data_IF_876604489935
#
_entry.id   IF_876604489935
#
_cell.length_a   1.000
_cell.length_b   1.000
_cell.length_c   1.000
_cell.angle_alpha   90.00
_cell.angle_beta   90.00
_cell.angle_gamma   90.00
#
_symmetry.space_group_name_H-M   'P 1'
#
loop_
_entity.id
_entity.type
_entity.pdbx_description
1 polymer ?
#
# COMPACT_ATOMS: atom_id res chain seq x y z
N UNK A 1 -43.82 8.44 6.83
CA UNK A 1 -42.18 9.17 6.18
C UNK A 1 -41.12 9.33 7.07
N UNK A 2 -41.07 8.69 8.68
CA UNK A 2 -39.97 8.92 9.25
C UNK A 2 -38.71 8.52 9.00
N UNK A 3 -38.31 6.94 8.16
CA UNK A 3 -37.55 6.17 8.07
C UNK A 3 -36.44 6.65 6.92
N UNK A 4 -36.29 7.84 6.65
CA UNK A 4 -35.28 8.34 5.30
C UNK A 4 -34.48 9.41 5.89
N UNK A 5 -34.83 10.15 7.10
CA UNK A 5 -33.69 11.09 7.79
C UNK A 5 -32.94 10.36 8.74
N UNK A 6 -33.10 9.32 9.37
CA UNK A 6 -32.08 8.33 10.15
C UNK A 6 -30.88 7.94 9.47
N UNK A 7 -31.36 7.59 7.69
CA UNK A 7 -30.48 6.39 7.22
C UNK A 7 -29.66 7.99 6.30
N UNK A 8 -29.95 8.93 5.98
CA UNK A 8 -28.96 10.24 5.88
C UNK A 8 -28.54 10.40 7.18
N UNK A 9 -28.54 10.47 8.00
CA UNK A 9 -27.69 11.06 9.50
C UNK A 9 -26.73 9.98 9.56
N UNK A 10 -27.06 9.00 9.01
CA UNK A 10 -26.03 7.58 9.30
C UNK A 10 -25.01 7.71 7.96
N UNK A 11 -25.57 7.73 6.76
CA UNK A 11 -24.82 8.07 6.06
C UNK A 11 -23.42 9.66 5.84
N UNK A 12 -24.19 10.55 6.69
CA UNK A 12 -23.27 11.85 7.10
C UNK A 12 -22.55 11.68 8.08
N UNK A 13 -22.91 10.60 9.03
CA UNK A 13 -22.11 10.30 10.77
C UNK A 13 -20.16 9.83 9.88
N UNK A 14 -20.64 8.65 8.28
CA UNK A 14 -19.64 8.32 8.11
C UNK A 14 -18.39 8.85 7.29
N UNK A 15 -18.92 10.13 6.86
CA UNK A 15 -17.72 10.97 6.34
C UNK A 15 -16.76 12.07 6.91
N UNK A 16 -17.11 12.15 7.90
CA UNK A 16 -16.53 12.55 9.08
C UNK A 16 -15.39 11.76 9.92
N UNK A 17 -14.92 10.79 9.73
CA UNK A 17 -13.84 10.44 10.12
C UNK A 17 -12.63 10.22 9.92
N UNK A 18 -12.35 11.37 10.85
CA UNK A 18 -10.57 11.71 10.99
C UNK A 18 -10.15 10.39 10.80
N UNK A 19 -9.07 10.36 9.82
CA UNK A 19 -7.74 9.28 9.70
C UNK A 19 -7.69 8.25 10.28
N UNK A 20 -8.75 6.85 10.13
CA UNK A 20 -8.93 5.88 10.76
C UNK A 20 -7.71 4.76 9.72
N UNK A 21 -6.84 4.99 10.11
CA UNK A 21 -5.11 4.32 9.85
C UNK A 21 -5.98 3.03 9.82
N UNK A 22 -5.56 2.46 8.81
CA UNK A 22 -5.65 0.87 9.12
C UNK A 22 -5.29 0.32 10.07
N UNK A 23 -6.16 -0.35 11.17
CA UNK A 23 -5.45 -0.82 12.09
C UNK A 23 -4.35 -1.73 12.20
N UNK A 24 -3.11 -1.54 12.20
CA UNK A 24 -1.50 -2.44 12.41
C UNK A 24 -1.10 -2.13 14.10
N UNK A 25 0.10 -2.41 13.96
CA UNK A 25 0.37 -2.57 15.58
C UNK A 25 0.75 -0.62 15.49
N UNK A 26 0.97 0.11 16.35
CA UNK A 26 0.96 1.06 16.30
C UNK A 26 2.33 2.10 15.91
N UNK A 27 2.63 3.03 15.70
CA UNK A 27 4.29 3.23 15.22
C UNK A 27 5.24 3.29 16.29
N UNK A 28 4.60 3.65 17.28
CA UNK A 28 5.65 3.60 18.86
C UNK A 28 5.71 1.98 18.84
N UNK A 29 5.07 0.76 18.90
CA UNK A 29 5.27 0.06 18.94
C UNK A 29 5.72 -0.83 17.91
N UNK A 30 5.95 -0.39 16.96
CA UNK A 30 6.73 -1.37 15.43
C UNK A 30 8.34 -1.20 15.90
N UNK A 31 8.51 -0.08 16.68
CA UNK A 31 9.92 0.25 16.91
C UNK A 31 10.63 -1.34 17.92
N UNK A 32 9.74 -1.14 19.00
CA UNK A 32 9.97 -2.41 20.08
C UNK A 32 10.01 -3.97 19.65
N UNK A 33 9.14 -3.93 18.35
CA UNK A 33 9.52 -5.81 17.65
C UNK A 33 10.39 -5.81 16.65
N UNK A 34 11.26 -4.45 16.35
CA UNK A 34 11.73 -4.61 14.81
C UNK A 34 13.43 -4.86 15.84
N UNK A 35 13.20 -3.81 17.26
CA UNK A 35 14.56 -3.72 17.65
C UNK A 35 14.25 -5.64 18.97
N UNK A 36 13.59 -6.36 18.62
CA UNK A 36 13.18 -7.49 19.90
C UNK A 36 14.47 -8.51 19.15
N UNK A 37 15.12 -8.71 20.12
CA UNK A 37 16.01 -10.22 19.26
C UNK A 37 15.67 -10.92 21.05
N UNK A 38 15.58 -12.47 20.28
CA UNK A 38 15.45 -13.22 21.53
C UNK A 38 13.66 -13.20 22.25
N UNK A 39 13.66 -14.47 23.21
CA UNK A 39 12.43 -14.24 23.79
C UNK A 39 12.21 -13.06 24.73
N UNK A 40 10.98 -12.26 24.22
CA UNK A 40 10.27 -11.59 25.00
C UNK A 40 8.83 -11.57 25.07
N UNK A 41 8.27 -12.96 25.68
CA UNK A 41 6.97 -13.26 26.24
C UNK A 41 6.18 -11.80 26.62
N UNK A 42 6.96 -10.75 27.59
CA UNK A 42 6.04 -10.57 28.14
C UNK A 42 5.46 -9.42 27.34
N UNK A 43 6.48 -8.68 27.04
CA UNK A 43 6.82 -7.33 25.35
C UNK A 43 5.76 -8.04 24.65
N UNK A 44 5.67 -9.00 23.97
CA UNK A 44 4.89 -9.34 22.84
C UNK A 44 3.23 -9.89 23.37
N UNK A 45 3.60 -10.34 24.33
CA UNK A 45 1.63 -10.64 25.41
C UNK A 45 1.40 -9.24 25.88
N UNK A 46 1.43 -8.24 26.02
CA UNK A 46 1.75 -6.98 26.57
C UNK A 46 1.11 -6.23 24.93
N UNK A 47 1.98 -6.56 23.59
CA UNK A 47 1.35 -6.23 22.75
C UNK A 47 0.07 -6.99 21.97
N UNK A 48 0.10 -7.88 22.49
CA UNK A 48 -1.12 -8.63 21.62
C UNK A 48 -2.52 -8.10 22.19
N UNK A 49 -1.97 -8.02 23.35
CA UNK A 49 -3.20 -7.66 24.20
C UNK A 49 -3.79 -6.19 24.15
N UNK A 50 -2.61 -5.34 24.01
CA UNK A 50 -3.19 -3.40 23.46
C UNK A 50 -4.04 -3.65 22.14
N UNK A 51 -3.08 -4.50 20.89
CA UNK A 51 -3.52 -4.39 19.55
C UNK A 51 -4.97 -4.81 19.57
N UNK A 52 -5.21 -6.38 20.28
CA UNK A 52 -6.96 -6.26 20.24
C UNK A 52 -7.99 -5.46 20.85
N UNK A 53 -7.21 -4.59 22.53
CA UNK A 53 -7.98 -3.66 22.54
C UNK A 53 -8.12 -2.39 22.27
N UNK A 54 -7.01 -1.44 21.22
CA UNK A 54 -7.00 -0.77 20.37
C UNK A 54 -7.43 -0.96 18.52
N UNK A 55 -7.54 -2.14 18.41
CA UNK A 55 -8.47 -2.56 17.19
C UNK A 55 -9.83 -2.62 17.01
N UNK A 56 -10.36 -1.50 16.50
CA UNK A 56 -11.74 -0.80 16.37
C UNK A 56 -12.33 -1.60 15.60
N UNK A 57 -11.84 -2.47 14.55
CA UNK A 57 -12.55 -3.84 13.89
C UNK A 57 -12.98 -4.86 14.22
N UNK A 58 -12.16 -5.27 15.77
CA UNK A 58 -12.39 -6.51 16.66
C UNK A 58 -13.03 -5.98 17.15
N UNK A 59 -13.16 -4.70 17.79
CA UNK A 59 -14.31 -4.02 19.19
C UNK A 59 -15.34 -4.35 18.21
N UNK A 60 -15.77 -4.03 16.85
CA UNK A 60 -16.68 -3.73 16.47
C UNK A 60 -17.57 -5.27 16.20
N UNK A 61 -17.24 -6.27 15.73
CA UNK A 61 -17.15 -7.37 15.62
C UNK A 61 -17.27 -8.35 16.68
N UNK A 62 -16.54 -8.07 17.69
CA UNK A 62 -16.81 -8.98 19.28
C UNK A 62 -18.45 -8.01 19.77
N UNK A 63 -18.67 -6.45 19.60
CA UNK A 63 -19.69 -6.07 19.72
C UNK A 63 -21.52 -6.01 19.01
N UNK A 64 -20.58 -6.42 17.32
CA UNK A 64 -22.09 -7.53 17.06
C UNK A 64 -21.89 -8.73 17.36
N UNK A 65 -20.92 -9.52 18.10
CA UNK A 65 -21.07 -10.95 18.50
C UNK A 65 -21.90 -10.85 19.39
N UNK A 66 -21.64 -9.93 20.65
CA UNK A 66 -22.47 -10.46 22.01
C UNK A 66 -23.79 -10.32 21.49
N UNK A 67 -24.93 -9.56 21.05
CA UNK A 67 -26.06 -9.10 20.65
C UNK A 67 -27.08 -10.59 20.63
N UNK A 68 -26.02 -11.36 20.41
CA UNK A 68 -27.12 -12.88 20.32
C UNK A 68 -26.30 -13.79 21.38
N UNK A 69 -25.57 -13.42 22.16
CA UNK A 69 -24.84 -14.27 23.32
C UNK A 69 -25.39 -13.74 24.75
N UNK A 70 -26.06 -14.72 25.50
CA UNK A 70 -26.91 -14.51 26.64
C UNK A 70 -26.36 -15.38 27.60
N UNK A 71 -25.25 -16.71 27.38
CA UNK A 71 -24.82 -17.30 28.60
C UNK A 71 -22.98 -17.33 28.08
N UNK A 72 -22.68 -16.95 29.21
CA UNK A 72 -20.72 -17.30 29.41
C UNK A 72 -20.51 -18.11 28.65
N UNK A 73 -20.69 -19.36 28.74
CA UNK A 73 -20.35 -20.59 28.13
C UNK A 73 -19.98 -20.57 26.16
N UNK A 74 -21.28 -20.04 25.61
CA UNK A 74 -21.19 -19.64 24.55
C UNK A 74 -20.26 -18.48 24.04
N UNK A 75 -20.27 -17.82 24.51
CA UNK A 75 -19.00 -16.69 24.49
C UNK A 75 -17.58 -17.15 24.57
N UNK A 76 -17.34 -18.20 25.68
CA UNK A 76 -16.39 -18.60 25.59
C UNK A 76 -16.53 -19.21 24.43
N UNK A 77 -16.78 -20.14 23.71
CA UNK A 77 -17.11 -20.98 22.22
C UNK A 77 -16.52 -20.26 21.73
N UNK A 78 -16.93 -19.04 21.71
CA UNK A 78 -16.90 -18.24 20.02
C UNK A 78 -15.87 -17.35 20.28
N UNK A 79 -15.03 -16.73 21.17
CA UNK A 79 -13.80 -16.55 21.31
C UNK A 79 -12.43 -17.66 20.57
N UNK A 80 -12.51 -18.90 21.73
CA UNK A 80 -11.76 -19.95 21.12
C UNK A 80 -11.99 -20.21 19.88
N UNK A 81 -12.89 -20.03 19.20
CA UNK A 81 -13.03 -20.95 17.91
C UNK A 81 -12.33 -19.23 17.08
N UNK A 82 -12.35 -18.13 16.78
CA UNK A 82 -12.14 -16.78 16.83
C UNK A 82 -10.43 -17.12 17.29
N UNK A 83 -10.00 -17.08 18.50
CA UNK A 83 -8.92 -17.38 18.70
C UNK A 83 -8.12 -18.16 18.02
N UNK A 84 -8.18 -19.32 18.08
CA UNK A 84 -7.88 -20.68 17.03
C UNK A 84 -7.72 -20.18 15.44
N UNK A 85 -8.62 -20.07 15.06
CA UNK A 85 -8.33 -19.19 13.71
C UNK A 85 -7.64 -18.59 13.36
N UNK A 86 -7.25 -17.36 14.59
CA UNK A 86 -6.58 -16.16 14.03
C UNK A 86 -5.32 -16.58 14.36
N UNK A 87 -4.92 -17.18 15.49
CA UNK A 87 -3.88 -17.61 16.28
C UNK A 87 -2.94 -19.00 14.94
N UNK A 88 -3.83 -19.69 14.08
CA UNK A 88 -3.52 -20.40 12.92
C UNK A 88 -2.90 -19.60 11.88
N UNK A 89 -3.84 -19.00 11.35
CA UNK A 89 -3.18 -17.76 10.27
C UNK A 89 -2.35 -17.29 10.48
N UNK A 90 -2.42 -16.52 11.87
CA UNK A 90 -1.30 -15.64 12.02
C UNK A 90 0.50 -16.07 11.93
N UNK A 91 0.20 -17.14 12.78
CA UNK A 91 2.07 -18.28 12.72
C UNK A 91 1.89 -18.94 11.51
N UNK A 92 0.76 -19.23 10.35
CA UNK A 92 1.13 -19.59 8.96
C UNK A 92 1.67 -18.36 8.44
N UNK A 93 0.59 -17.26 8.43
CA UNK A 93 1.11 -16.45 7.33
C UNK A 93 2.66 -15.69 7.80
N UNK A 94 2.94 -15.27 8.74
CA UNK A 94 4.73 -14.99 9.67
C UNK A 94 5.07 -16.07 8.93
N UNK A 95 5.81 -17.44 9.20
CA UNK A 95 6.27 -18.38 9.32
C UNK A 95 6.59 -19.06 7.37
N UNK A 96 5.33 -19.01 6.18
CA UNK A 96 5.20 -19.14 5.10
C UNK A 96 5.65 -17.96 4.22
N UNK A 97 5.91 -16.44 4.97
CA UNK A 97 6.25 -15.60 4.13
C UNK A 97 5.33 -15.26 2.89
N UNK A 98 4.04 -15.71 3.12
CA UNK A 98 2.64 -15.65 2.23
C UNK A 98 2.73 -14.07 2.38
N UNK A 99 2.74 -13.19 1.53
CA UNK A 99 2.28 -11.95 1.41
C UNK A 99 1.33 -11.58 0.43
N UNK A 100 -0.14 -10.86 0.92
CA UNK A 100 -0.95 -10.90 0.51
C UNK A 100 -1.26 -9.00 0.48
N UNK A 101 -2.28 -8.27 0.10
CA UNK A 101 -2.17 -7.10 0.36
C UNK A 101 -3.00 -6.90 1.47
N UNK A 102 -3.22 -5.92 2.31
CA UNK A 102 -3.34 -5.81 3.77
C UNK A 102 -4.50 -5.21 3.74
N UNK A 103 -5.13 -4.35 2.79
CA UNK A 103 -5.98 -3.52 2.12
C UNK A 103 -7.33 -4.34 1.18
N UNK A 104 -6.57 -5.31 0.90
CA UNK A 104 -7.69 -6.22 0.27
C UNK A 104 -7.85 -7.39 1.34
N UNK A 105 -7.16 -7.76 2.36
CA UNK A 105 -7.53 -8.62 4.05
C UNK A 105 -8.69 -7.57 4.80
N UNK A 106 -8.09 -6.41 5.06
CA UNK A 106 -8.92 -5.80 5.88
C UNK A 106 -10.34 -5.31 5.21
N UNK A 107 -10.36 -5.06 3.71
CA UNK A 107 -11.85 -4.70 3.59
C UNK A 107 -12.64 -6.23 3.84
N UNK A 108 -11.84 -7.46 3.28
CA UNK A 108 -12.27 -8.76 3.71
C UNK A 108 -13.16 -8.62 5.01
N UNK A 109 -12.00 -8.34 6.36
CA UNK A 109 -12.37 -8.15 7.81
C UNK A 109 -13.32 -7.15 8.12
N UNK A 110 -13.11 -5.97 7.31
CA UNK A 110 -14.81 -5.22 7.38
C UNK A 110 -16.02 -5.80 7.11
N UNK A 111 -15.90 -6.74 5.72
CA UNK A 111 -16.90 -7.46 5.55
C UNK A 111 -17.74 -8.09 6.53
N UNK A 112 -16.91 -8.99 7.00
CA UNK A 112 -17.28 -9.77 8.40
C UNK A 112 -18.32 -8.67 9.22
N UNK A 113 -18.16 -7.95 9.88
CA UNK A 113 -19.00 -6.53 10.42
C UNK A 113 -20.42 -6.44 9.90
N UNK A 114 -19.95 -6.07 8.67
CA UNK A 114 -20.88 -6.82 7.77
C UNK A 114 -22.61 -7.69 8.00
N UNK A 115 -21.51 -8.92 7.62
CA UNK A 115 -22.18 -10.19 7.44
C UNK A 115 -22.39 -10.16 8.76
N UNK A 116 -22.36 -10.08 10.27
CA UNK A 116 -22.67 -9.97 11.69
C UNK A 116 -23.65 -9.08 11.78
N UNK A 117 -23.87 -7.82 11.35
CA UNK A 117 -24.66 -7.49 11.48
C UNK A 117 -26.19 -8.04 10.92
N UNK A 118 -26.04 -8.25 9.50
CA UNK A 118 -26.54 -8.57 8.76
C UNK A 118 -27.32 -10.22 9.29
N UNK A 119 -26.85 -10.61 9.78
CA UNK A 119 -26.99 -12.07 11.01
C UNK A 119 -28.14 -11.39 12.17
N UNK A 120 -27.92 -10.71 12.59
CA UNK A 120 -28.25 -9.84 14.00
C UNK A 120 -29.63 -9.91 13.65
N UNK A 121 -30.39 -9.10 12.46
CA UNK A 121 -31.20 -8.80 11.90
C UNK A 121 -31.92 -9.49 11.30
N UNK A 122 -31.20 -10.95 11.16
CA UNK A 122 -32.36 -12.17 10.67
C UNK A 122 -32.21 -12.27 8.89
N UNK A 123 -31.11 -11.34 8.52
CA UNK A 123 -31.67 -11.17 6.98
C UNK A 123 -31.11 -12.56 6.25
N UNK A 124 -30.24 -13.24 6.56
CA UNK A 124 -29.77 -14.54 5.99
C UNK A 124 -31.38 -16.17 5.96
N UNK A 125 -31.55 -15.62 7.27
CA UNK A 125 -33.13 -16.65 6.96
C UNK A 125 -34.44 -16.18 6.37
N UNK A 126 -34.25 -14.34 6.34
CA UNK A 126 -35.44 -13.78 5.60
C UNK A 126 -35.49 -13.50 4.09
N UNK A 127 -34.36 -13.57 3.77
CA UNK A 127 -33.56 -13.51 2.18
C UNK A 127 -33.71 -14.44 1.84
N UNK A 128 -32.94 -16.28 2.26
CA UNK A 128 -33.14 -16.89 1.66
C UNK A 128 -33.41 -18.39 2.49
N UNK A 129 -34.09 -18.20 3.18
CA UNK A 129 -34.23 -19.23 4.00
C UNK A 129 -33.93 -20.20 5.21
N UNK A 130 -32.64 -19.93 4.89
CA UNK A 130 -31.47 -20.48 5.92
C UNK A 130 -30.73 -19.64 6.77
N UNK A 131 -30.14 -20.03 7.57
CA UNK A 131 -29.84 -19.70 8.93
C UNK A 131 -27.80 -20.36 9.11
N UNK A 132 -27.02 -19.64 8.56
CA UNK A 132 -25.19 -19.87 8.42
C UNK A 132 -25.42 -20.41 10.01
N UNK A 133 -23.97 -21.10 9.91
CA UNK A 133 -23.17 -21.56 11.05
C UNK A 133 -22.67 -20.55 11.76
N UNK A 134 -23.32 -19.94 12.54
CA UNK A 134 -22.44 -19.10 13.35
C UNK A 134 -21.11 -19.31 13.91
N UNK A 135 -20.65 -20.72 14.41
CA UNK A 135 -19.30 -21.17 15.13
C UNK A 135 -18.33 -21.24 13.43
N UNK A 136 -18.87 -21.56 12.29
CA UNK A 136 -18.27 -21.85 11.46
C UNK A 136 -17.59 -20.23 10.63
N UNK A 137 -18.60 -19.09 10.95
CA UNK A 137 -18.27 -17.82 10.27
C UNK A 137 -17.21 -17.48 11.54
N UNK A 138 -17.66 -17.52 12.74
CA UNK A 138 -16.56 -16.67 13.25
C UNK A 138 -14.91 -17.30 13.28
N UNK A 139 -15.16 -19.02 13.19
CA UNK A 139 -13.51 -19.23 12.77
C UNK A 139 -12.62 -18.80 11.55
N UNK A 140 -13.85 -18.80 10.67
CA UNK A 140 -13.30 -18.24 9.60
C UNK A 140 -13.02 -16.74 9.36
N UNK A 141 -13.82 -16.09 10.14
CA UNK A 141 -12.87 -14.66 10.24
C UNK A 141 -12.08 -14.98 11.19
N UNK A 142 -12.04 -15.43 11.83
CA UNK A 142 -10.55 -15.66 12.85
C UNK A 142 -9.20 -15.74 12.05
N UNK A 143 -9.44 -16.60 10.53
CA UNK A 143 -8.58 -17.08 9.84
C UNK A 143 -7.74 -15.62 9.23
N UNK A 144 -9.29 -14.73 8.93
CA UNK A 144 -8.88 -13.75 8.21
C UNK A 144 -8.70 -12.77 8.79
N UNK A 145 -8.52 -12.38 10.06
CA UNK A 145 -7.95 -11.54 11.07
C UNK A 145 -6.76 -11.68 11.16
N UNK A 146 -6.49 -12.72 11.31
CA UNK A 146 -4.87 -13.72 11.82
C UNK A 146 -4.25 -13.15 10.73
N UNK A 147 -4.50 -13.25 9.77
CA UNK A 147 -4.10 -13.36 8.18
C UNK A 147 -3.39 -12.03 7.71
N UNK A 148 -4.84 -10.90 8.43
CA UNK A 148 -4.75 -9.71 7.90
C UNK A 148 -3.20 -8.92 8.75
N UNK A 149 -3.17 -9.42 10.36
CA UNK A 149 -2.23 -9.15 11.16
C UNK A 149 -0.82 -9.54 10.83
N UNK A 150 -0.65 -10.89 10.05
CA UNK A 150 0.57 -11.78 9.80
C UNK A 150 1.15 -10.88 8.89
N UNK A 151 0.32 -10.39 7.87
CA UNK A 151 0.58 -9.31 6.47
C UNK A 151 1.61 -8.39 6.96
N UNK A 152 0.67 -7.31 7.77
CA UNK A 152 1.10 -5.82 8.15
C UNK A 152 2.68 -6.63 9.52
N UNK A 153 2.70 -7.75 9.85
CA UNK A 153 3.99 -8.14 10.51
C UNK A 153 5.12 -8.48 9.85
N UNK A 154 4.64 -9.11 8.75
CA UNK A 154 6.06 -9.26 7.57
C UNK A 154 6.62 -8.42 7.33
N UNK A 155 5.70 -6.93 7.39
CA UNK A 155 6.68 -5.63 6.53
C UNK A 155 7.55 -5.08 7.77
N UNK A 156 7.13 -5.66 9.00
CA UNK A 156 8.37 -5.32 9.98
C UNK A 156 9.09 -6.08 10.14
N UNK A 157 10.15 -5.79 10.02
CA UNK A 157 11.63 -6.65 9.53
C UNK A 157 11.61 -7.36 11.07
N UNK A 158 10.86 -8.30 11.37
CA UNK A 158 10.66 -9.32 12.57
C UNK A 158 12.74 -10.34 12.85
N UNK A 159 12.80 -10.05 13.90
CA UNK A 159 14.14 -10.68 13.73
C UNK A 159 13.67 -12.69 13.81
N UNK A 160 14.33 -13.60 13.55
CA UNK A 160 13.93 -14.83 13.23
C UNK A 160 14.30 -15.36 14.75
N UNK A 161 14.88 -14.86 15.63
CA UNK A 161 15.40 -15.57 17.03
C UNK A 161 14.50 -15.11 18.02
N UNK A 162 13.89 -15.81 18.31
CA UNK A 162 12.70 -16.15 19.16
C UNK A 162 11.43 -16.26 18.96
N UNK A 163 10.97 -15.63 17.32
CA UNK A 163 9.82 -15.54 16.64
C UNK A 163 8.82 -16.50 16.87
N UNK A 164 9.24 -17.67 16.95
CA UNK A 164 7.88 -18.42 17.24
C UNK A 164 7.32 -18.34 19.03
N UNK A 165 8.46 -18.22 19.83
CA UNK A 165 7.72 -18.29 21.43
C UNK A 165 7.13 -16.42 21.65
N UNK A 166 7.60 -15.80 20.67
CA UNK A 166 6.98 -14.27 20.67
C UNK A 166 5.77 -14.25 20.04
N UNK A 167 5.39 -15.10 18.80
CA UNK A 167 4.08 -14.57 18.19
C UNK A 167 3.05 -15.81 18.84
N UNK A 168 3.78 -16.98 19.80
CA UNK A 168 2.84 -17.63 20.74
C UNK A 168 2.28 -16.45 22.13
N UNK A 169 3.56 -15.91 22.36
CA UNK A 169 3.09 -14.75 23.96
C UNK A 169 2.10 -13.80 23.03
N UNK A 170 2.47 -13.22 21.43
CA UNK A 170 1.47 -12.74 21.01
C UNK A 170 -0.27 -13.55 21.40
N UNK A 171 -0.03 -14.01 20.67
CA UNK A 171 -1.97 -14.91 20.82
C UNK A 171 -2.05 -15.00 22.17
N UNK A 172 -1.41 -15.63 23.22
CA UNK A 172 -1.73 -15.34 24.51
C UNK A 172 -2.59 -13.89 24.90
N UNK A 173 -1.45 -12.54 24.76
CA UNK A 173 -1.84 -11.67 24.64
C UNK A 173 -3.23 -11.09 23.89
N UNK A 174 -3.43 -11.75 22.75
CA UNK A 174 -4.68 -10.92 21.90
C UNK A 174 -6.03 -12.05 22.81
N UNK A 175 -5.87 -13.34 23.49
CA UNK A 175 -6.93 -13.90 23.70
C UNK A 175 -7.18 -13.04 25.50
N UNK A 176 -6.51 -13.05 26.06
CA UNK A 176 -6.87 -12.00 26.93
C UNK A 176 -7.12 -10.90 27.22
N UNK A 177 -6.57 -10.08 25.97
CA UNK A 177 -7.10 -9.00 25.39
C UNK A 177 -8.95 -9.06 25.71
N UNK A 178 -9.36 -10.32 24.27
CA UNK A 178 -10.72 -10.47 23.85
C UNK A 178 -11.49 -10.99 24.78
N UNK A 179 -10.85 -11.65 26.27
CA UNK A 179 -11.91 -11.86 27.14
C UNK A 179 -11.78 -10.66 28.05
N UNK A 180 -10.95 -9.46 28.21
CA UNK A 180 -11.00 -8.50 28.81
C UNK A 180 -12.10 -7.38 28.52
N UNK A 181 -12.37 -7.28 26.99
CA UNK A 181 -13.13 -6.54 25.76
C UNK A 181 -14.52 -6.93 26.23
N UNK A 182 -14.63 -8.49 25.88
CA UNK A 182 -16.07 -8.82 25.67
C UNK A 182 -16.56 -8.78 27.41
N UNK A 183 -15.91 -9.18 28.50
CA UNK A 183 -16.73 -9.02 29.80
C UNK A 183 -16.95 -7.89 30.16
N UNK A 184 -16.30 -6.43 29.20
CA UNK A 184 -16.37 -5.16 29.50
C UNK A 184 -18.01 -4.97 28.57
N UNK A 185 -17.90 -5.28 27.43
CA UNK A 185 -19.21 -5.24 26.31
C UNK A 185 -20.49 -5.96 26.83
N UNK A 186 -19.95 -7.28 27.95
CA UNK A 186 -21.17 -7.81 28.29
C UNK A 186 -21.86 -7.45 29.37
N UNK A 187 -21.11 -6.97 30.02
CA UNK A 187 -21.72 -5.54 31.20
C UNK A 187 -22.78 -5.07 30.61
N UNK A 188 -22.34 -3.97 30.03
CA UNK A 188 -22.80 -2.99 29.12
C UNK A 188 -23.86 -3.76 28.66
N UNK A 189 -23.66 -4.39 27.56
CA UNK A 189 -24.87 -5.14 27.08
C UNK A 189 -26.22 -5.89 27.94
N UNK A 190 -25.51 -6.13 29.06
CA UNK A 190 -26.63 -7.13 30.25
C UNK A 190 -27.19 -5.74 30.98
N UNK A 191 -26.52 -4.37 31.06
CA UNK A 191 -27.20 -3.14 31.87
C UNK A 191 -28.28 -2.79 30.86
N UNK A 192 -28.03 -2.71 29.70
CA UNK A 192 -28.47 -1.94 28.19
C UNK A 192 -30.15 -2.93 28.15
N UNK A 193 -29.67 -4.37 27.87
CA UNK A 193 -30.79 -5.43 27.46
C UNK A 193 -32.29 -5.07 28.83
N UNK A 194 -31.76 -4.46 29.98
CA UNK A 194 -33.23 -4.23 30.98
C UNK A 194 -33.42 -2.71 30.46
N UNK A 195 -33.78 -2.09 29.59
CA UNK A 195 -34.30 -0.88 29.16
C UNK A 195 -35.39 -1.34 28.31
N UNK A 196 -36.51 -0.74 28.32
CA UNK A 196 -37.88 -0.89 27.74
C UNK A 196 -37.58 -0.86 26.16
N UNK A 197 -36.53 0.22 25.76
CA UNK A 197 -36.23 0.42 23.79
C UNK A 197 -35.55 -0.41 23.61
N UNK A 198 -34.69 -1.37 24.26
CA UNK A 198 -33.64 -1.64 23.87
C UNK A 198 -34.34 -3.00 22.03
N UNK A 199 -35.04 -3.55 21.90
CA UNK A 199 -35.20 -3.91 20.75
C UNK A 199 -35.53 -2.89 19.75
N UNK A 200 -35.76 -1.59 20.25
CA UNK A 200 -36.11 -0.45 18.61
C UNK A 200 -33.77 -0.12 18.64
N UNK A 201 -33.52 0.08 20.02
CA UNK A 201 -31.80 0.47 19.76
C UNK A 201 -31.20 -0.63 19.33
N UNK A 202 -31.28 -1.87 19.31
CA UNK A 202 -30.74 -2.69 19.14
C UNK A 202 -30.65 -3.26 17.58
N UNK A 203 -31.85 -2.76 16.68
CA UNK A 203 -31.77 -3.13 15.53
C UNK A 203 -31.31 -1.64 14.79
N UNK A 204 -31.64 -0.87 16.08
CA UNK A 204 -30.59 1.07 14.82
C UNK A 204 -29.19 0.59 15.13
N UNK A 205 -28.52 -0.29 16.35
CA UNK A 205 -27.08 -0.26 16.26
C UNK A 205 -27.08 -0.90 15.86
N UNK A 206 -27.17 -2.07 15.43
CA UNK A 206 -26.67 -3.15 14.16
C UNK A 206 -27.37 -2.34 12.58
N UNK A 207 -28.21 -1.70 12.34
CA UNK A 207 -27.96 -0.74 11.07
C UNK A 207 -26.47 -0.06 11.32
N UNK A 208 -26.27 0.70 12.37
CA UNK A 208 -25.20 1.41 12.62
C UNK A 208 -23.59 0.76 12.09
N UNK A 209 -23.61 -0.50 12.86
CA UNK A 209 -22.64 -1.36 12.63
C UNK A 209 -22.60 -1.91 11.14
N UNK A 210 -23.74 -2.62 10.43
CA UNK A 210 -23.66 -2.52 9.62
C UNK A 210 -22.90 -1.08 8.46
N UNK A 211 -23.62 0.02 8.78
CA UNK A 211 -22.85 0.99 8.62
C UNK A 211 -21.39 1.68 8.32
N UNK A 212 -20.79 0.97 9.42
CA UNK A 212 -19.79 0.72 10.05
C UNK A 212 -18.82 0.16 9.02
N UNK A 213 -19.20 -1.08 9.02
CA UNK A 213 -18.84 -2.17 8.44
C UNK A 213 -18.61 -1.83 6.98
N UNK A 214 -19.39 -1.18 6.16
CA UNK A 214 -19.29 -0.67 4.96
C UNK A 214 -18.63 0.40 4.56
N UNK A 215 -18.18 1.12 5.68
CA UNK A 215 -16.96 2.82 5.75
C UNK A 215 -16.18 1.87 5.85
N UNK A 216 -15.91 1.00 6.54
CA UNK A 216 -14.10 -0.18 6.51
C UNK A 216 -14.18 -0.20 5.62
N UNK A 217 -14.56 -1.27 4.57
CA UNK A 217 -14.40 -1.83 3.70
C UNK A 217 -14.23 -0.71 2.20
N UNK A 218 -15.24 -0.02 1.92
CA UNK A 218 -14.84 1.51 0.87
C UNK A 218 -13.63 2.43 1.24
N UNK A 219 -13.57 2.42 2.71
CA UNK A 219 -12.09 2.71 3.13
C UNK A 219 -10.90 1.87 2.83
N UNK A 220 -10.82 0.67 3.02
CA UNK A 220 -10.12 0.11 2.32
C UNK A 220 -9.75 -0.57 1.12
N UNK A 221 -10.58 -0.27 0.83
CA UNK A 221 -10.87 -0.40 -1.15
C UNK A 221 -10.17 0.63 -1.46
N UNK A 222 -10.26 1.67 -1.33
CA UNK A 222 -10.19 3.37 -1.40
C UNK A 222 -8.22 3.46 -1.11
N UNK A 223 -8.19 2.74 -0.47
CA UNK A 223 -6.46 2.63 0.33
C UNK A 223 -5.97 1.75 -0.71
N UNK A 224 -6.62 0.82 -1.18
CA UNK A 224 -5.90 -0.22 -2.16
C UNK A 224 -5.72 0.40 -3.91
N UNK A 225 -6.74 0.88 -4.57
CA UNK A 225 -6.61 1.83 -5.55
C UNK A 225 -5.44 3.30 -5.42
N UNK A 226 -5.37 3.88 -4.31
CA UNK A 226 -4.71 4.99 -4.19
C UNK A 226 -3.30 4.50 -3.74
N UNK A 227 -2.82 3.64 -3.08
CA UNK A 227 -1.32 2.86 -2.37
C UNK A 227 -0.95 2.39 -3.93
N UNK A 228 -1.74 1.29 -5.02
CA UNK A 228 -1.04 1.13 -5.78
C UNK A 228 -0.66 2.07 -7.12
N UNK A 229 -1.74 3.14 -6.86
CA UNK A 229 -1.62 4.47 -7.37
C UNK A 229 0.04 5.41 -7.32
N UNK A 230 -0.10 5.07 -6.06
CA UNK A 230 1.08 6.14 -5.54
C UNK A 230 2.58 5.19 -5.59
N UNK A 231 2.75 3.67 -5.33
CA UNK A 231 3.05 2.80 -5.13
C UNK A 231 3.87 2.75 -6.89
N UNK A 232 3.08 3.53 -7.74
CA UNK A 232 3.87 3.10 -8.86
C UNK A 232 4.87 4.48 -9.34
N UNK A 233 4.03 5.85 -8.38
CA UNK A 233 5.04 7.13 -8.43
C UNK A 233 6.32 7.44 -7.38
N UNK A 234 6.09 6.25 -6.28
CA UNK A 234 7.56 6.50 -5.47
C UNK A 234 8.32 5.87 -5.92
N UNK A 235 9.15 6.08 -7.33
CA UNK A 235 10.81 5.86 -7.51
C UNK A 235 11.67 5.55 -6.22
N UNK A 236 11.72 4.72 -6.07
CA UNK A 236 12.60 4.16 -5.02
C UNK A 236 13.96 5.00 -4.98
N UNK A 237 14.05 5.97 -3.74
CA UNK A 237 15.21 7.01 -4.02
C UNK A 237 16.74 6.73 -4.16
N UNK A 238 16.70 5.01 -3.38
CA UNK A 238 17.92 4.56 -3.69
C UNK A 238 17.64 3.04 -4.63
N UNK A 239 18.80 2.79 -5.95
CA UNK A 239 18.58 1.67 -6.39
C UNK A 239 19.84 1.26 -6.68
N UNK A 240 20.16 0.39 -5.91
CA UNK A 240 21.48 -0.88 -5.97
C UNK A 240 21.33 -1.83 -7.60
N UNK A 241 22.23 -0.98 -8.55
CA UNK A 241 22.74 -1.44 -9.92
C UNK A 241 23.48 -2.60 -9.79
N UNK A 242 23.16 -3.47 -10.65
CA UNK A 242 24.11 -4.44 -10.69
C UNK A 242 25.26 -4.36 -11.37
N UNK A 243 25.44 -3.50 -12.68
CA UNK A 243 26.74 -3.10 -13.25
C UNK A 243 27.26 -1.61 -12.75
N UNK A 244 28.39 -0.88 -12.82
CA UNK A 244 29.06 -0.26 -11.94
C UNK A 244 28.94 0.95 -13.63
N UNK A 245 28.55 2.18 -13.03
CA UNK A 245 28.23 3.32 -13.81
C UNK A 245 29.35 3.15 -14.83
N UNK A 246 29.18 4.07 -16.51
CA UNK A 246 30.22 4.07 -17.42
C UNK A 246 30.11 5.97 -17.05
N UNK A 247 31.55 6.34 -17.02
CA UNK A 247 32.11 7.31 -17.28
C UNK A 247 32.09 7.62 -18.73
N UNK A 248 32.08 8.53 -19.90
CA UNK A 248 32.27 9.03 -21.00
C UNK A 248 33.11 10.35 -21.19
N UNK A 249 33.76 10.60 -21.98
CA UNK A 249 33.83 11.83 -21.98
C UNK A 249 34.20 12.04 -23.55
N UNK A 250 33.59 13.19 -24.24
CA UNK A 250 33.51 12.91 -25.90
C UNK A 250 33.40 14.31 -26.53
N UNK A 251 34.43 14.17 -27.57
CA UNK A 251 34.65 15.79 -28.59
C UNK A 251 34.23 15.58 -29.59
N UNK A 252 32.71 16.07 -29.49
CA UNK A 252 32.71 15.92 -30.98
C UNK A 252 32.23 17.70 -31.72
N UNK A 253 33.33 17.44 -33.07
CA UNK A 253 33.60 18.46 -34.09
C UNK A 253 32.09 18.51 -35.06
N UNK A 254 31.38 19.83 -34.49
CA UNK A 254 30.55 20.39 -35.45
C UNK A 254 30.51 21.44 -36.41
N UNK A 255 30.73 21.60 -37.64
CA UNK A 255 30.79 22.10 -38.75
C UNK A 255 29.51 23.45 -38.94
N UNK A 256 30.12 24.23 -39.36
CA UNK A 256 28.95 25.35 -39.43
C UNK A 256 27.87 24.63 -39.78
N UNK A 257 26.54 25.37 -39.21
CA UNK A 257 25.14 24.90 -39.70
C UNK A 257 24.91 23.37 -39.65
N UNK A 258 25.80 22.82 -39.20
CA UNK A 258 25.63 20.87 -39.16
C UNK A 258 24.56 20.60 -37.85
N UNK A 259 23.75 19.83 -38.17
CA UNK A 259 22.84 19.15 -37.30
C UNK A 259 23.27 17.28 -37.17
N UNK A 260 23.05 17.63 -36.08
CA UNK A 260 23.45 15.75 -35.56
C UNK A 260 22.91 15.61 -33.92
N UNK A 261 22.24 14.15 -34.24
CA UNK A 261 21.75 13.42 -33.06
C UNK A 261 22.86 12.76 -31.99
N UNK A 262 23.18 12.34 -30.87
CA UNK A 262 23.77 11.65 -29.85
C UNK A 262 23.18 11.15 -28.76
N UNK A 263 23.23 9.68 -29.03
CA UNK A 263 21.91 9.10 -28.37
C UNK A 263 22.55 7.98 -27.70
N UNK A 264 22.27 7.84 -26.36
CA UNK A 264 22.35 6.95 -25.15
C UNK A 264 21.34 5.90 -25.27
N UNK A 265 21.29 4.42 -25.35
CA UNK A 265 20.47 3.64 -24.95
C UNK A 265 20.24 2.79 -23.51
N UNK A 266 19.14 3.15 -22.97
CA UNK A 266 18.69 3.57 -21.33
C UNK A 266 17.53 2.39 -21.51
N UNK A 267 17.65 1.37 -20.47
CA UNK A 267 16.31 0.74 -19.90
C UNK A 267 15.45 1.74 -19.07
N UNK A 268 14.30 1.73 -18.89
CA UNK A 268 13.07 2.09 -18.31
C UNK A 268 13.68 2.53 -16.68
N UNK A 269 13.85 3.62 -15.84
CA UNK A 269 14.33 4.13 -14.71
C UNK A 269 16.09 3.78 -14.72
N UNK A 270 16.61 3.88 -15.62
CA UNK A 270 17.82 3.91 -15.72
C UNK A 270 18.16 5.84 -15.58
N UNK A 271 19.21 5.55 -14.50
CA UNK A 271 19.54 7.57 -14.58
C UNK A 271 21.22 7.36 -15.32
N UNK A 272 21.04 8.59 -15.81
CA UNK A 272 21.95 9.28 -16.66
C UNK A 272 22.50 11.34 -15.59
N UNK A 273 23.55 11.46 -15.51
CA UNK A 273 23.98 12.31 -15.17
C UNK A 273 24.84 13.08 -16.77
N UNK A 274 24.41 14.32 -16.68
CA UNK A 274 25.13 14.61 -17.80
C UNK A 274 25.70 16.22 -18.01
N UNK A 275 26.93 16.63 -18.44
CA UNK A 275 26.84 18.25 -18.94
C UNK A 275 27.73 18.11 -20.29
N UNK A 276 27.34 19.30 -20.91
CA UNK A 276 28.17 19.29 -21.96
C UNK A 276 28.64 20.88 -22.18
N UNK A 277 29.40 21.23 -22.49
CA UNK A 277 29.68 23.03 -23.30
C UNK A 277 30.47 23.01 -24.67
N UNK A 278 30.26 24.15 -25.17
CA UNK A 278 31.09 24.37 -26.44
C UNK A 278 31.86 24.94 -25.92
N UNK A 279 33.55 24.25 -27.30
CA UNK A 279 34.64 25.31 -27.22
C UNK A 279 34.84 25.41 -28.42
N UNK A 280 34.84 26.73 -28.87
CA UNK A 280 34.90 27.81 -29.67
C UNK A 280 33.87 29.17 -29.55
N UNK A 281 33.70 29.60 -31.09
CA UNK A 281 32.80 31.21 -31.03
C UNK A 281 31.56 30.93 -30.87
N UNK A 282 30.75 30.16 -30.56
CA UNK A 282 29.16 29.89 -31.18
C UNK A 282 28.26 29.06 -30.54
N UNK A 283 26.96 29.44 -29.81
CA UNK A 283 26.25 28.83 -29.71
C UNK A 283 25.54 27.72 -30.29
N UNK A 284 24.83 26.30 -29.54
CA UNK A 284 24.13 25.58 -30.08
C UNK A 284 22.57 25.90 -29.97
N UNK A 285 21.76 25.22 -30.54
CA UNK A 285 20.52 25.04 -30.53
C UNK A 285 20.34 23.57 -30.05
N UNK A 286 19.69 23.00 -28.60
CA UNK A 286 19.39 21.99 -28.88
C UNK A 286 18.35 21.31 -27.79
N UNK A 287 17.95 20.16 -28.43
CA UNK A 287 17.01 19.90 -27.57
C UNK A 287 17.12 18.11 -26.88
N UNK A 288 16.59 17.86 -26.20
CA UNK A 288 16.99 16.22 -25.69
C UNK A 288 15.60 15.69 -25.82
N UNK A 289 15.45 15.06 -26.20
CA UNK A 289 14.58 13.77 -26.38
C UNK A 289 14.62 12.47 -26.29
N UNK A 290 13.68 11.63 -26.36
CA UNK A 290 13.80 9.80 -26.43
C UNK A 290 12.72 9.39 -27.36
N UNK A 291 13.19 8.29 -27.91
CA UNK A 291 12.39 7.59 -28.33
C UNK A 291 12.45 5.96 -28.18
N UNK A 292 11.20 5.42 -28.17
CA UNK A 292 11.04 3.67 -27.17
C UNK A 292 11.75 3.11 -28.60
N UNK A 293 12.32 1.90 -27.95
CA UNK A 293 13.07 0.98 -28.81
C UNK A 293 11.90 -0.27 -28.48
N UNK A 294 11.26 -0.60 -27.04
CA UNK A 294 10.47 -1.68 -27.26
C UNK A 294 9.23 -1.03 -26.58
N UNK A 295 7.83 -1.73 -26.52
CA UNK A 295 6.56 -1.72 -26.41
C UNK A 295 5.77 -1.24 -27.66
N UNK A 296 4.16 -1.12 -27.41
CA UNK A 296 3.63 -0.90 -28.37
C UNK A 296 3.30 0.82 -28.35
N UNK A 297 4.21 1.25 -29.37
CA UNK A 297 3.89 2.73 -28.95
C UNK A 297 3.08 3.23 -30.47
N UNK A 298 2.75 4.73 -30.77
CA UNK A 298 2.85 5.24 -31.67
C UNK A 298 3.85 5.08 -32.90
N UNK A 299 3.58 4.82 -34.07
CA UNK A 299 4.71 4.73 -35.04
C UNK A 299 5.07 6.49 -34.85
N UNK A 300 6.87 6.50 -35.05
CA UNK A 300 7.23 7.54 -35.19
C UNK A 300 7.37 8.19 -34.11
N UNK A 301 6.75 7.80 -32.70
CA UNK A 301 6.83 8.26 -31.75
C UNK A 301 8.13 9.03 -30.98
N UNK A 302 8.29 10.05 -30.37
CA UNK A 302 9.01 10.54 -29.74
C UNK A 302 8.71 11.62 -28.92
N UNK A 303 9.81 12.04 -27.56
CA UNK A 303 9.45 12.71 -26.10
C UNK A 303 10.37 13.85 -26.12
N UNK A 304 9.98 14.89 -26.31
CA UNK A 304 10.88 15.89 -26.09
C UNK A 304 10.86 16.00 -24.85
N UNK A 305 12.04 16.49 -24.07
CA UNK A 305 12.00 16.57 -22.16
C UNK A 305 12.72 18.08 -22.18
N UNK A 306 13.64 19.02 -23.26
CA UNK A 306 14.16 20.16 -23.01
C UNK A 306 14.36 20.42 -24.47
N UNK A 307 13.83 21.58 -24.55
CA UNK A 307 14.47 22.46 -26.11
C UNK A 307 14.89 24.14 -25.60
N UNK A 308 15.96 24.54 -26.00
CA UNK A 308 16.55 25.46 -25.87
C UNK A 308 17.39 25.78 -27.00
N UNK A 309 17.06 27.42 -27.18
CA UNK A 309 17.19 28.14 -28.78
C UNK A 309 18.89 28.26 -29.09
N UNK A 310 19.49 28.59 -28.16
CA UNK A 310 21.00 28.88 -28.28
C UNK A 310 21.60 28.74 -26.61
N UNK A 311 22.88 28.11 -26.64
CA UNK A 311 23.51 28.15 -25.59
C UNK A 311 24.97 27.04 -25.68
N UNK A 312 25.39 27.27 -25.04
CA UNK A 312 26.78 27.32 -24.99
C UNK A 312 27.21 25.83 -23.70
N UNK A 313 26.10 26.20 -23.15
CA UNK A 313 26.41 24.41 -22.11
C UNK A 313 24.83 24.13 -21.60
N UNK A 314 25.08 22.75 -21.14
CA UNK A 314 23.50 22.52 -20.12
C UNK A 314 24.54 21.36 -19.05
N UNK A 315 23.70 20.92 -18.14
CA UNK A 315 23.76 20.24 -17.41
C UNK A 315 22.38 19.68 -17.00
N UNK A 316 22.80 18.02 -16.45
CA UNK A 316 21.61 17.64 -15.34
C UNK A 316 21.46 16.29 -15.08
N UNK A 317 20.36 15.78 -14.75
CA UNK A 317 20.03 14.58 -14.32
C UNK A 317 19.38 14.21 -15.35
N UNK A 318 18.69 12.92 -15.50
CA UNK A 318 18.04 12.38 -16.91
C UNK A 318 17.86 10.81 -15.98
N UNK A 319 16.22 10.43 -15.82
CA UNK A 319 15.97 9.27 -15.48
C UNK A 319 14.77 8.59 -16.57
N UNK A 320 15.50 7.54 -17.71
CA UNK A 320 14.81 7.38 -18.54
C UNK A 320 13.11 6.58 -18.35
N UNK A 321 11.91 7.77 -18.98
CA UNK A 321 11.04 7.01 -18.67
C UNK A 321 10.03 5.88 -19.16
N UNK A 322 11.41 5.53 -20.22
CA UNK A 322 11.23 3.84 -21.15
C UNK A 322 12.36 3.58 -21.81
N UNK A 323 11.91 2.45 -21.80
CA UNK A 323 13.34 1.69 -22.64
C UNK A 323 13.52 2.01 -24.19
N UNK A 324 14.98 2.72 -24.41
CA UNK A 324 14.96 3.48 -25.42
C UNK A 324 16.20 4.40 -25.67
N UNK A 325 16.36 4.86 -26.82
CA UNK A 325 17.18 5.96 -27.56
C UNK A 325 16.90 7.11 -26.51
N UNK A 326 17.59 7.94 -25.77
CA UNK A 326 17.75 9.17 -25.25
C UNK A 326 18.67 9.61 -25.20
N UNK A 327 18.47 11.38 -25.66
CA UNK A 327 20.11 12.30 -26.01
C UNK A 327 19.53 13.28 -26.79
N UNK A 328 20.21 13.88 -27.59
CA UNK A 328 20.91 15.69 -27.81
C UNK A 328 20.57 15.29 -29.49
N UNK A 329 20.18 16.30 -29.80
CA UNK A 329 19.80 16.88 -30.93
C UNK A 329 20.66 18.17 -30.99
N UNK A 330 21.61 18.58 -31.32
CA UNK A 330 22.57 19.65 -32.11
C UNK A 330 22.48 20.28 -32.89
N UNK A 331 22.37 21.72 -33.22
CA UNK A 331 22.73 22.23 -34.11
C UNK A 331 23.49 23.60 -33.96
N UNK A 332 24.74 24.00 -34.54
CA UNK A 332 26.06 24.59 -34.86
C UNK A 332 24.67 25.85 -35.53
N UNK A 333 25.23 27.21 -34.44
CA UNK A 333 24.22 28.52 -34.90
C UNK A 333 25.26 29.47 -35.58
N UNK A 334 26.76 29.21 -35.41
CA UNK A 334 27.47 29.63 -35.78
C UNK A 334 28.13 29.11 -37.45
N UNK A 335 28.95 30.91 -37.41
CA UNK A 335 29.08 30.68 -38.90
C UNK A 335 30.78 30.03 -39.13
N UNK A 336 30.76 29.41 -37.86
CA UNK A 336 32.62 28.76 -37.39
C UNK A 336 32.26 27.31 -37.04
N UNK A 337 33.64 26.41 -36.88
CA UNK A 337 33.34 25.29 -36.46
C UNK A 337 33.41 25.27 -35.35
N UNK A 338 32.61 24.29 -34.46
CA UNK A 338 32.71 24.62 -33.04
C UNK A 338 33.09 22.89 -32.34
N UNK A 339 33.24 22.67 -30.92
CA UNK A 339 33.12 21.27 -30.54
C UNK A 339 32.76 21.37 -29.43
N UNK A 340 31.59 20.69 -29.24
CA UNK A 340 30.87 20.14 -28.26
C UNK A 340 31.82 18.99 -27.32
N UNK A 341 32.29 19.64 -26.11
CA UNK A 341 32.39 17.83 -24.96
C UNK A 341 31.68 17.77 -24.56
N UNK A 342 31.07 16.74 -24.52
CA UNK A 342 29.80 15.85 -23.94
C UNK A 342 30.27 14.98 -22.81
N UNK A 343 30.26 15.47 -21.52
CA UNK A 343 30.28 14.45 -20.03
C UNK A 343 29.24 13.23 -19.76
N UNK A 344 29.19 12.27 -19.94
CA UNK A 344 28.20 11.68 -19.38
C UNK A 344 28.48 10.75 -18.48
N UNK A 345 27.63 10.22 -17.28
CA UNK A 345 27.68 9.19 -16.15
C UNK A 345 26.37 8.44 -16.33
N UNK A 346 26.34 7.42 -16.41
CA UNK A 346 24.94 6.41 -15.86
C UNK A 346 25.35 4.89 -16.43
N UNK A 347 23.75 4.06 -16.89
CA UNK A 347 24.47 2.23 -16.78
C UNK A 347 23.73 2.25 -18.53
N UNK A 348 24.05 3.61 -19.22
CA UNK A 348 23.94 3.05 -21.13
C UNK A 348 24.62 2.16 -21.53
N UNK A 349 24.11 1.50 -22.36
CA UNK A 349 24.77 0.13 -22.88
C UNK A 349 25.45 0.79 -24.70
N UNK A 350 24.56 1.73 -25.05
CA UNK A 350 25.73 2.25 -26.12
C UNK A 350 25.39 3.69 -25.72
N UNK A 351 26.52 4.58 -26.56
CA UNK A 351 26.26 5.96 -26.70
C UNK A 351 26.91 6.06 -27.75
N UNK A 352 26.31 6.88 -28.87
CA UNK A 352 27.19 7.30 -30.29
C UNK A 352 26.03 7.94 -31.45
N UNK A 353 26.95 8.78 -32.53
CA UNK A 353 25.95 9.99 -33.24
C UNK A 353 24.74 8.64 -33.70
N UNK A 354 23.80 9.03 -34.20
CA UNK A 354 23.05 8.60 -34.76
C UNK A 354 22.60 9.19 -36.18
N UNK A 355 22.94 8.95 -37.42
CA UNK A 355 22.40 9.34 -38.45
C UNK A 355 20.94 9.51 -38.78
N UNK A 356 21.08 11.22 -38.52
CA UNK A 356 19.64 11.75 -38.94
C UNK A 356 18.88 10.90 -40.05
N UNK A 357 17.92 10.55 -39.42
CA UNK A 357 16.52 10.13 -40.26
C UNK A 357 16.90 11.48 -41.27
N UNK A 358 16.95 11.19 -42.66
CA UNK A 358 16.67 11.54 -43.83
C UNK A 358 16.19 12.55 -44.28
N UNK A 359 15.76 13.52 -44.23
CA UNK A 359 14.76 14.33 -44.34
C UNK A 359 13.76 14.02 -45.53
N UNK A 360 12.76 13.53 -45.54
CA UNK A 360 11.56 13.72 -46.56
C UNK A 360 10.97 15.19 -46.81
#
# INVERSE_FOLDING_TARGET
MVGSKHLILALIGCLLGSQALAHGVAPEDQALLQNASGPQLLTFMYLGAKHMVTGYDHLLFLFGVIFFLYRLKEVVAYVTLFAIGHSVTLLFGVLSGLKVDPYLIDAIIGFSVVYKALDNLGAFQRWFGIQPNNKAAVLVFGFFHGFGLATKLQDLSLSADGLVPNMLAFNVGVEIGQVLALSAILIVMTCWRRVPSFTRHATAANVLLMAAGFGLVAFQLNGYFVNDAQASTEARVMHAHPRKPRTVRIEINVQPREELEYKAELAAGEPLLYSWTTQGAGPVYYEFHGEPTEGEWPKDYYRSYETVESSQTAHGSFVAPFTGRHGWYWRNLSDAPLTIVLEVNGYFTKLGRIEAPATL
#
